data_IF_019417710584
#
_entry.id   IF_019417710584
#
_cell.length_a   1.000
_cell.length_b   1.000
_cell.length_c   1.000
_cell.angle_alpha   90.00
_cell.angle_beta   90.00
_cell.angle_gamma   90.00
#
_symmetry.space_group_name_H-M   'P 1'
#
loop_
_entity.id
_entity.type
_entity.pdbx_description
1 polymer ?
#
# COMPACT_ATOMS: atom_id res chain seq x y z
N UNK A 1 -34.34 -20.28 -4.03
CA UNK A 1 -33.40 -19.17 -4.71
C UNK A 1 -32.17 -18.76 -4.35
N UNK A 2 -31.18 -19.13 -4.21
CA UNK A 2 -29.81 -18.33 -3.75
C UNK A 2 -29.60 -16.93 -4.81
N UNK A 3 -29.52 -16.07 -3.76
CA UNK A 3 -28.98 -14.77 -4.36
C UNK A 3 -27.30 -14.91 -4.62
N UNK A 4 -27.04 -14.63 -5.73
CA UNK A 4 -25.38 -14.71 -6.14
C UNK A 4 -24.86 -13.36 -4.69
N UNK A 5 -24.09 -13.90 -4.63
CA UNK A 5 -22.86 -13.00 -3.84
C UNK A 5 -22.54 -11.86 -4.50
N UNK A 6 -23.70 -10.71 -4.63
CA UNK A 6 -22.94 -9.44 -5.30
C UNK A 6 -21.68 -9.34 -5.05
N UNK A 7 -21.03 -8.71 -6.27
CA UNK A 7 -19.49 -8.82 -6.88
C UNK A 7 -19.27 -7.60 -6.06
N UNK A 8 -19.03 -7.11 -4.53
CA UNK A 8 -18.90 -6.09 -3.80
C UNK A 8 -17.58 -5.92 -4.36
N UNK A 9 -17.28 -4.85 -5.02
CA UNK A 9 -15.93 -4.34 -5.22
C UNK A 9 -15.37 -3.36 -4.91
N UNK A 10 -14.26 -3.43 -4.48
CA UNK A 10 -13.13 -1.95 -3.08
C UNK A 10 -13.60 -1.00 -3.73
N UNK A 11 -13.72 -0.06 -2.94
CA UNK A 11 -13.52 1.68 -3.24
C UNK A 11 -11.98 1.87 -4.26
N UNK A 12 -12.42 2.02 -5.53
CA UNK A 12 -11.21 1.99 -5.96
C UNK A 12 -9.75 3.21 -5.45
N UNK A 13 -8.51 2.83 -5.46
CA UNK A 13 -7.37 3.92 -5.19
C UNK A 13 -7.53 4.89 -6.04
N UNK A 14 -7.78 6.43 -5.29
CA UNK A 14 -7.95 7.65 -5.47
C UNK A 14 -6.91 8.70 -5.06
N UNK A 15 -7.20 9.94 -5.59
CA UNK A 15 -6.36 11.48 -5.31
C UNK A 15 -6.38 11.22 -3.40
N UNK A 16 -7.49 10.80 -2.99
CA UNK A 16 -7.65 11.08 -1.55
C UNK A 16 -6.64 9.84 -0.54
N UNK A 17 -5.99 9.04 -1.58
CA UNK A 17 -5.63 7.95 -1.08
C UNK A 17 -3.86 8.74 -1.26
N UNK A 18 -3.48 9.33 -1.83
CA UNK A 18 -2.24 10.24 -1.87
C UNK A 18 -1.74 10.19 -0.12
N UNK A 19 -0.14 10.59 -0.01
CA UNK A 19 -0.45 10.78 1.35
C UNK A 19 1.35 9.57 1.59
N UNK A 20 1.80 10.28 2.98
CA UNK A 20 2.33 9.37 3.44
C UNK A 20 2.26 7.91 4.40
N UNK A 21 2.77 6.98 4.43
CA UNK A 21 2.36 6.06 5.09
C UNK A 21 3.75 5.13 5.68
N UNK A 22 3.47 4.86 6.80
CA UNK A 22 4.52 4.08 7.70
C UNK A 22 4.20 2.37 8.48
N UNK A 23 5.11 1.43 8.83
CA UNK A 23 5.15 0.91 9.88
C UNK A 23 5.39 1.21 11.01
N UNK A 24 4.91 0.56 12.02
CA UNK A 24 4.89 0.56 13.21
C UNK A 24 5.96 -0.91 13.59
N UNK A 25 7.16 -1.04 14.40
CA UNK A 25 7.77 -2.04 14.83
C UNK A 25 6.34 -2.75 16.08
N UNK A 26 5.93 -3.39 15.74
CA UNK A 26 5.76 -4.04 17.27
C UNK A 26 6.58 -3.94 18.62
N UNK A 27 7.25 -4.45 18.79
CA UNK A 27 8.17 -4.05 20.04
C UNK A 27 8.68 -3.32 20.66
N UNK A 28 9.08 -2.29 19.67
CA UNK A 28 9.29 -1.01 20.13
C UNK A 28 8.85 -0.10 20.27
N UNK A 29 6.88 0.03 19.24
CA UNK A 29 6.31 1.16 19.09
C UNK A 29 7.07 2.09 18.31
N UNK A 30 8.05 1.55 17.52
CA UNK A 30 8.55 2.99 17.01
C UNK A 30 8.39 2.70 15.48
N UNK A 31 8.51 3.87 14.40
CA UNK A 31 8.41 3.98 13.00
C UNK A 31 9.60 3.28 12.25
N UNK A 32 9.69 1.77 11.57
CA UNK A 32 10.24 1.10 10.70
C UNK A 32 10.25 1.40 9.03
N UNK A 33 9.55 1.57 8.91
CA UNK A 33 9.14 2.19 6.98
C UNK A 33 8.62 3.07 7.17
N UNK A 34 8.70 3.76 6.29
CA UNK A 34 8.36 5.13 5.75
C UNK A 34 8.06 5.08 4.22
N UNK A 35 6.64 4.82 3.27
CA UNK A 35 6.65 5.29 2.16
C UNK A 35 6.08 6.43 1.63
N UNK A 36 5.75 6.45 0.60
CA UNK A 36 4.54 8.04 0.09
C UNK A 36 4.33 7.64 -1.27
N UNK A 37 3.07 7.48 -1.35
CA UNK A 37 2.38 6.97 -2.54
C UNK A 37 1.98 8.37 -2.87
N UNK A 38 2.38 8.83 -4.83
CA UNK A 38 2.23 10.49 -5.22
C UNK A 38 1.49 10.06 -6.54
N UNK A 39 0.86 10.98 -6.74
CA UNK A 39 0.50 11.07 -8.16
C UNK A 39 0.58 12.19 -9.04
N UNK A 40 1.14 11.88 -10.29
CA UNK A 40 2.10 12.75 -10.98
C UNK A 40 2.07 12.71 -12.55
N UNK A 41 2.09 13.65 -13.17
CA UNK A 41 1.88 12.76 -14.51
C UNK A 41 0.82 11.71 -14.91
N UNK A 42 0.08 12.02 -14.70
CA UNK A 42 -1.27 10.68 -14.57
C UNK A 42 -0.51 9.66 -14.50
N UNK A 43 0.11 9.24 -13.54
CA UNK A 43 0.75 8.02 -13.15
C UNK A 43 1.04 7.90 -11.65
N UNK A 44 0.70 6.75 -11.22
CA UNK A 44 1.07 7.07 -9.60
C UNK A 44 2.41 5.90 -9.39
N UNK A 45 3.24 6.52 -8.26
CA UNK A 45 4.66 6.17 -7.92
C UNK A 45 4.52 5.90 -6.46
N UNK A 46 5.18 4.96 -6.13
CA UNK A 46 5.43 4.66 -4.65
C UNK A 46 7.10 4.55 -4.40
N UNK A 47 7.71 5.35 -3.52
CA UNK A 47 8.64 5.79 -2.78
C UNK A 47 8.64 4.95 -1.28
N UNK A 48 9.85 4.91 -0.90
CA UNK A 48 10.51 4.78 0.46
C UNK A 48 11.38 5.45 0.94
N UNK A 49 11.31 5.90 2.40
CA UNK A 49 12.42 6.45 3.02
C UNK A 49 13.28 6.16 3.45
N UNK A 50 14.49 5.81 2.91
CA UNK A 50 15.85 5.36 2.91
C UNK A 50 17.00 6.29 3.80
N UNK A 51 17.68 6.04 4.63
CA UNK A 51 18.84 6.18 4.67
C UNK A 51 19.92 6.02 2.69
N UNK A 52 20.39 7.00 2.70
CA UNK A 52 21.08 7.19 1.75
C UNK A 52 22.85 7.29 2.03
N UNK A 53 23.47 8.02 2.58
CA UNK A 53 24.34 7.64 3.04
C UNK A 53 25.08 7.20 4.23
N UNK A 54 26.22 7.41 4.66
CA UNK A 54 26.95 6.70 6.08
C UNK A 54 26.43 8.07 6.93
N UNK A 55 26.38 9.10 6.66
CA UNK A 55 26.11 10.41 7.70
C UNK A 55 24.96 10.10 8.39
N UNK A 56 23.90 9.57 8.14
CA UNK A 56 22.42 9.58 7.83
C UNK A 56 21.02 10.58 7.55
N UNK A 57 22.07 10.68 5.90
CA UNK A 57 20.78 11.17 4.73
C UNK A 57 19.91 10.67 4.46
N UNK A 58 18.43 10.91 4.30
CA UNK A 58 17.44 10.59 4.40
C UNK A 58 16.96 10.52 2.85
N UNK A 59 16.51 9.98 1.90
CA UNK A 59 15.79 10.37 0.88
C UNK A 59 15.45 9.38 0.81
N UNK A 60 14.19 10.09 0.06
CA UNK A 60 12.75 9.09 -0.95
C UNK A 60 13.53 8.68 -2.06
N UNK A 61 13.21 7.02 -2.43
CA UNK A 61 13.72 6.33 -3.11
C UNK A 61 12.52 5.43 -3.65
N UNK A 62 12.58 5.66 -5.06
CA UNK A 62 11.33 5.01 -5.61
C UNK A 62 11.63 3.35 -5.69
N UNK A 63 10.32 3.00 -5.66
CA UNK A 63 10.20 1.62 -5.02
C UNK A 63 9.96 1.05 -7.20
N UNK A 64 11.22 0.72 -7.57
CA UNK A 64 11.05 0.24 -9.14
C UNK A 64 12.07 -1.08 -9.10
N UNK A 65 11.67 -1.56 -9.99
CA UNK A 65 13.07 -2.24 -10.86
C UNK A 65 13.25 -2.10 -12.23
N UNK A 66 14.36 -1.70 -12.78
CA UNK A 66 14.66 -1.99 -14.19
C UNK A 66 13.73 -0.85 -15.43
N UNK A 67 13.44 0.00 -14.88
CA UNK A 67 12.16 1.64 -15.61
C UNK A 67 11.18 1.06 -15.43
N UNK A 68 10.26 0.03 -14.39
CA UNK A 68 9.04 -0.18 -14.39
C UNK A 68 8.44 0.57 -13.43
N UNK A 69 8.40 1.57 -13.07
CA UNK A 69 8.37 3.05 -11.84
C UNK A 69 6.88 3.03 -11.60
N UNK A 70 6.02 3.55 -12.58
CA UNK A 70 4.47 3.35 -12.34
C UNK A 70 4.07 2.06 -11.99
N UNK A 71 2.75 2.98 -11.11
CA UNK A 71 1.79 1.54 -10.52
C UNK A 71 1.04 1.25 -11.29
N UNK A 72 0.54 0.10 -11.84
CA UNK A 72 -0.81 -0.07 -13.05
C UNK A 72 -1.55 -0.99 -11.98
N UNK A 73 -3.01 -0.33 -12.69
CA UNK A 73 -4.19 -1.34 -11.67
C UNK A 73 -4.43 -2.83 -11.90
N UNK A 74 -4.20 -3.33 -11.29
CA UNK A 74 -4.96 -5.02 -10.91
C UNK A 74 -6.10 -5.61 -11.29
N UNK A 75 -6.60 -6.07 -12.46
CA UNK A 75 -7.72 -6.38 -12.89
C UNK A 75 -8.12 -7.44 -11.51
N UNK A 76 -9.56 -6.95 -11.28
CA UNK A 76 -10.36 -8.01 -9.98
C UNK A 76 -10.36 -9.13 -9.73
N UNK A 77 -10.31 -9.76 -11.09
CA UNK A 77 -10.21 -11.39 -10.76
C UNK A 77 -8.93 -11.84 -10.38
N UNK A 78 -7.28 -11.45 -11.02
CA UNK A 78 -6.11 -11.37 -10.21
C UNK A 78 -6.28 -11.28 -8.80
N UNK A 79 -6.84 -9.81 -8.26
CA UNK A 79 -6.33 -9.55 -7.17
C UNK A 79 -7.25 -10.59 -6.17
N UNK A 80 -7.97 -11.02 -6.66
CA UNK A 80 -8.91 -11.93 -5.82
C UNK A 80 -8.21 -13.28 -5.99
N UNK A 81 -7.24 -13.89 -6.05
CA UNK A 81 -6.49 -14.48 -7.20
C UNK A 81 -5.36 -14.55 -5.77
N UNK A 82 -4.69 -13.78 -5.69
CA UNK A 82 -3.56 -13.26 -5.06
C UNK A 82 -4.13 -13.13 -3.27
N UNK A 83 -5.32 -12.70 -3.09
CA UNK A 83 -5.81 -12.98 -1.64
C UNK A 83 -7.07 -13.85 -1.11
N UNK A 84 -6.73 -14.56 -1.97
CA UNK A 84 -7.81 -16.03 -1.81
C UNK A 84 -6.94 -17.00 -0.83
N UNK A 85 -6.18 -16.71 0.15
CA UNK A 85 -5.64 -17.54 1.20
C UNK A 85 -6.73 -17.25 2.38
N UNK A 86 -6.44 -18.43 3.09
CA UNK A 86 -7.24 -17.89 4.47
C UNK A 86 -7.25 -17.50 5.60
N UNK A 87 -5.50 -16.64 5.55
CA UNK A 87 -5.00 -15.53 6.62
C UNK A 87 -5.81 -14.28 5.69
N UNK A 88 -6.46 -14.44 4.71
CA UNK A 88 -6.90 -12.91 4.10
C UNK A 88 -8.58 -13.08 4.08
N UNK A 89 -9.41 -13.72 4.53
CA UNK A 89 -10.41 -14.40 4.83
C UNK A 89 -11.53 -13.29 5.80
N UNK A 90 -11.17 -12.80 7.08
CA UNK A 90 -11.13 -11.75 7.92
C UNK A 90 -10.15 -10.85 8.16
N UNK A 91 -10.31 -9.33 8.29
CA UNK A 91 -11.88 -9.47 8.06
C UNK A 91 -12.39 -9.32 6.83
N UNK A 92 -13.65 -9.60 6.52
CA UNK A 92 -14.96 -9.62 5.48
C UNK A 92 -14.50 -8.08 4.59
N UNK A 93 -14.20 -8.16 3.45
CA UNK A 93 -14.23 -6.94 2.21
C UNK A 93 -13.78 -7.32 1.33
N UNK A 94 -13.29 -5.98 0.32
CA UNK A 94 -12.83 -6.03 -0.97
C UNK A 94 -11.66 -5.22 -0.94
N UNK A 95 -10.32 -5.97 -2.11
CA UNK A 95 -9.24 -5.61 -1.92
C UNK A 95 -9.28 -4.48 -3.72
N UNK A 96 -8.37 -3.57 -3.72
CA UNK A 96 -7.84 -2.60 -4.51
C UNK A 96 -6.37 -3.33 -4.68
N UNK A 97 -5.64 -3.39 -5.60
CA UNK A 97 -4.44 -3.04 -5.87
C UNK A 97 -3.84 -2.53 -7.41
N UNK A 98 -2.83 -1.28 -6.89
CA UNK A 98 -1.91 -1.60 -8.17
C UNK A 98 -0.44 -1.91 -8.32
N UNK A 99 0.20 -1.93 -8.78
CA UNK A 99 1.66 -2.57 -8.56
C UNK A 99 2.62 -2.41 -10.14
N UNK A 100 3.63 -2.58 -10.28
CA UNK A 100 4.50 -2.22 -11.10
C UNK A 100 5.00 -3.80 -10.74
N UNK A 101 5.96 -3.99 -11.50
CA UNK A 101 7.06 -5.40 -11.63
C UNK A 101 7.14 -5.91 -10.11
N UNK A 102 7.77 -5.35 -9.14
CA UNK A 102 7.99 -5.49 -7.98
C UNK A 102 7.57 -5.32 -6.67
N UNK A 103 6.38 -4.22 -6.83
CA UNK A 103 6.00 -3.11 -5.96
C UNK A 103 4.61 -2.92 -6.19
N UNK A 104 3.93 -3.21 -4.78
CA UNK A 104 2.04 -2.78 -5.03
C UNK A 104 1.85 -2.14 -3.90
N UNK A 105 0.53 -1.57 -4.25
CA UNK A 105 -0.19 -0.31 -2.88
C UNK A 105 -1.49 -1.26 -3.20
N UNK A 106 -1.77 -1.61 -2.33
CA UNK A 106 -3.04 -2.06 -1.42
C UNK A 106 -3.71 -1.26 -0.55
N UNK A 107 -5.52 -1.65 -1.13
CA UNK A 107 -6.58 -0.50 -0.06
C UNK A 107 -7.51 -1.76 0.03
N UNK A 108 -8.10 -1.93 0.90
CA UNK A 108 -8.59 -3.12 1.66
C UNK A 108 -9.96 -2.23 1.82
N UNK A 109 -11.08 -2.24 1.65
CA UNK A 109 -12.77 -1.65 1.74
C UNK A 109 -13.18 -2.39 2.29
N UNK A 110 -13.46 -2.57 4.24
CA UNK A 110 -14.11 -3.50 4.71
C UNK A 110 -15.66 -3.58 4.43
N UNK A 111 -16.46 -4.80 4.69
CA UNK A 111 -17.67 -4.99 4.14
C UNK A 111 -18.54 -3.85 5.56
N UNK A 112 -18.12 -4.15 6.72
CA UNK A 112 -18.58 -3.15 7.72
C UNK A 112 -18.35 -1.93 7.72
N UNK A 113 -19.63 -1.13 7.64
CA UNK A 113 -19.08 0.48 7.42
C UNK A 113 -18.58 1.17 8.55
N UNK A 114 -18.65 0.63 9.58
CA UNK A 114 -18.02 1.31 10.76
C UNK A 114 -16.36 0.86 10.75
N UNK A 115 -15.79 -0.54 10.20
CA UNK A 115 -14.42 -0.64 10.36
C UNK A 115 -13.54 0.27 8.97
N UNK A 116 -12.17 0.49 9.78
CA UNK A 116 -11.52 1.54 8.90
C UNK A 116 -11.01 0.73 7.62
N UNK A 117 -10.84 1.64 6.25
CA UNK A 117 -10.04 1.10 5.30
C UNK A 117 -8.53 0.80 5.74
N UNK A 118 -7.92 -0.12 4.99
CA UNK A 118 -6.73 -0.84 5.52
C UNK A 118 -6.06 -0.87 4.42
N UNK A 119 -4.46 -0.68 4.22
CA UNK A 119 -3.44 -0.36 3.31
C UNK A 119 -2.49 -1.50 3.37
N UNK A 120 -1.84 -1.68 2.33
CA UNK A 120 -0.53 -2.77 2.37
C UNK A 120 -0.21 -2.28 1.47
N UNK A 121 1.57 -2.39 1.82
CA UNK A 121 2.57 -2.53 0.41
C UNK A 121 3.00 -4.06 0.33
N UNK A 122 2.58 -4.42 -1.04
CA UNK A 122 3.07 -5.65 -1.17
C UNK A 122 4.28 -5.56 -1.90
N UNK A 123 4.89 -7.06 -2.22
CA UNK A 123 6.09 -7.32 -2.71
C UNK A 123 5.60 -8.23 -3.39
N UNK A 124 6.28 -8.59 -4.59
CA UNK A 124 6.12 -9.29 -6.09
C UNK A 124 7.19 -9.92 -6.29
N UNK A 125 6.92 -11.66 -6.58
CA UNK A 125 8.67 -12.23 -7.21
C UNK A 125 7.48 -12.74 -8.48
N UNK A 126 7.77 -12.21 -9.51
CA UNK A 126 7.10 -12.32 -10.64
C UNK A 126 5.25 -11.78 -10.60
N UNK A 127 4.70 -13.06 -10.93
CA UNK A 127 3.41 -13.18 -11.00
C UNK A 127 3.30 -13.59 -9.31
N UNK A 128 3.90 -13.75 -8.26
CA UNK A 128 3.88 -14.34 -7.07
C UNK A 128 4.29 -13.27 -5.95
N UNK A 129 2.41 -13.05 -5.31
CA UNK A 129 2.47 -12.07 -3.80
C UNK A 129 3.60 -12.70 -2.86
N UNK A 130 4.16 -11.67 -2.41
CA UNK A 130 5.01 -12.46 -0.96
C UNK A 130 3.58 -11.73 -0.04
N UNK A 131 4.44 -11.78 1.35
CA UNK A 131 3.54 -11.57 2.49
C UNK A 131 2.90 -10.26 2.22
N UNK A 132 2.16 -9.68 2.08
CA UNK A 132 1.92 -8.09 2.47
C UNK A 132 2.25 -7.52 3.46
N UNK A 133 2.71 -6.58 3.16
CA UNK A 133 2.94 -5.80 4.75
C UNK A 133 1.72 -4.56 5.03
N UNK A 134 1.19 -4.16 6.44
CA UNK A 134 -0.12 -3.63 6.51
C UNK A 134 0.70 -1.99 7.00
N UNK A 135 0.67 -1.31 6.37
CA UNK A 135 0.68 -0.11 6.46
C UNK A 135 -0.47 0.98 7.01
N UNK A 136 -0.24 1.66 7.91
CA UNK A 136 -1.12 3.13 8.47
C UNK A 136 -0.75 4.48 7.50
N UNK A 137 -2.12 5.06 6.94
CA UNK A 137 -1.62 6.22 6.60
C UNK A 137 -1.14 7.57 7.61
N UNK A 138 -0.49 8.31 7.58
CA UNK A 138 0.00 9.28 8.45
C UNK A 138 -0.81 10.14 8.08
N UNK A 139 -1.33 10.98 9.59
CA UNK A 139 -2.43 12.00 10.13
C UNK A 139 -1.53 12.99 10.27
N UNK A 140 -1.67 13.87 9.60
CA UNK A 140 -1.42 15.71 9.91
C UNK A 140 -0.11 15.78 10.40
N UNK A 141 -0.48 15.88 12.25
CA UNK A 141 0.51 15.87 13.12
C UNK A 141 1.71 14.69 13.16
N UNK A 142 1.18 13.36 12.83
CA UNK A 142 2.83 12.96 12.27
C UNK A 142 3.57 13.18 11.10
N UNK A 143 2.86 13.69 10.26
CA UNK A 143 3.41 14.40 8.63
C UNK A 143 4.07 15.51 8.90
N UNK A 144 3.87 16.66 9.94
CA UNK A 144 4.75 17.45 10.15
C UNK A 144 5.88 17.07 11.21
N UNK A 145 6.29 15.81 11.67
CA UNK A 145 7.39 14.88 12.51
C UNK A 145 8.10 14.72 10.86
N UNK A 146 7.38 14.36 10.58
CA UNK A 146 7.91 13.19 9.27
C UNK A 146 8.93 14.18 7.96
N UNK A 147 8.10 14.94 8.30
CA UNK A 147 8.57 16.03 6.83
C UNK A 147 9.73 17.04 8.00
N UNK A 148 10.09 17.14 8.52
CA UNK A 148 10.96 17.17 9.45
C UNK A 148 12.76 16.48 9.15
N UNK A 149 12.07 15.27 8.93
CA UNK A 149 13.13 14.46 8.28
C UNK A 149 14.28 14.12 7.42
N UNK A 150 13.38 14.44 5.88
CA UNK A 150 13.86 14.38 4.85
C UNK A 150 14.06 15.57 4.10
N UNK A 151 15.31 16.28 4.80
CA UNK A 151 15.69 17.61 4.61
C UNK A 151 16.90 17.48 3.72
#
# INVERSE_FOLDING_TARGET
>A
MQSSPSMQFGQPISLDDQGIYYTVNRKTGGINNVFQLVYEDDDWYLFQLKNTSKDGDMAWVILADQGDYALMSVDTGTVRQLFDKPEFSEPKGAWQLMRNDRYGFGKFTPLLPAAPIRYAMVLFSGEEMLVPLLIEKAEDELLQSLASLAR
#
